data_IF_811154049881
#
_entry.id   IF_811154049881
#
_cell.length_a   1.000
_cell.length_b   1.000
_cell.length_c   1.000
_cell.angle_alpha   90.00
_cell.angle_beta   90.00
_cell.angle_gamma   90.00
#
_symmetry.space_group_name_H-M   'P 1'
#
loop_
_entity.id
_entity.type
_entity.pdbx_description
1 polymer ?
#
# COMPACT_ATOMS: atom_id res chain seq x y z
N UNK A 1 3.57 6.59 15.09
CA UNK A 1 4.39 7.18 13.94
C UNK A 1 3.49 7.21 12.91
N UNK A 2 3.79 8.57 11.65
CA UNK A 2 3.39 8.54 10.31
C UNK A 2 2.88 7.84 9.34
N UNK A 3 1.86 6.99 8.83
CA UNK A 3 1.34 6.12 7.79
C UNK A 3 0.74 6.57 6.66
N UNK A 4 1.14 6.14 5.57
CA UNK A 4 0.31 5.56 4.61
C UNK A 4 -0.39 4.69 3.99
N UNK A 5 -1.52 4.85 4.16
CA UNK A 5 -2.51 3.38 3.68
C UNK A 5 -2.72 2.95 2.36
N UNK A 6 -2.60 1.83 1.88
CA UNK A 6 -3.45 1.85 0.11
C UNK A 6 -4.20 -0.04 0.66
N UNK A 7 -5.78 0.16 0.40
CA UNK A 7 -6.04 -0.87 0.79
C UNK A 7 -7.07 -1.47 -0.63
N UNK A 8 -6.83 -2.25 -1.08
CA UNK A 8 -7.05 -2.55 -2.14
C UNK A 8 -8.68 -4.21 -2.24
N UNK A 9 -9.59 -3.32 -2.53
CA UNK A 9 -10.41 -4.70 -3.38
C UNK A 9 -10.27 -5.75 -4.06
N UNK A 10 -10.97 -6.47 -4.28
CA UNK A 10 -11.07 -8.14 -4.69
C UNK A 10 -10.99 -7.50 -6.13
N UNK A 11 -9.53 -8.14 -6.57
CA UNK A 11 -8.89 -7.90 -8.17
C UNK A 11 -9.66 -9.41 -8.93
N UNK A 12 -10.14 -8.81 -10.34
CA UNK A 12 -10.44 -9.85 -11.23
C UNK A 12 -10.10 -11.17 -11.53
N UNK A 13 -8.01 -11.01 -11.20
CA UNK A 13 -7.23 -11.73 -11.64
C UNK A 13 -6.20 -11.87 -10.40
N UNK A 14 -6.65 -12.84 -9.62
CA UNK A 14 -5.39 -12.28 -8.08
C UNK A 14 -4.17 -13.20 -8.46
N UNK A 15 -4.02 -13.56 -9.90
CA UNK A 15 -2.63 -14.43 -9.39
C UNK A 15 -1.76 -13.25 -10.81
N UNK A 16 -2.36 -12.32 -12.04
CA UNK A 16 -1.85 -11.02 -11.91
C UNK A 16 -1.95 -10.35 -11.11
N UNK A 17 -2.55 -10.04 -10.04
CA UNK A 17 -2.40 -9.15 -9.43
C UNK A 17 -1.15 -9.18 -8.69
N UNK A 18 -0.98 -10.78 -8.09
CA UNK A 18 0.18 -10.14 -7.10
C UNK A 18 1.38 -11.16 -7.78
N UNK A 19 1.35 -11.40 -8.82
CA UNK A 19 2.77 -11.54 -9.81
C UNK A 19 3.12 -9.54 -10.54
N UNK A 20 2.52 -9.30 -10.71
CA UNK A 20 2.96 -7.68 -10.47
C UNK A 20 2.95 -7.03 -9.20
N UNK A 21 2.12 -6.80 -8.38
CA UNK A 21 2.51 -6.35 -6.73
C UNK A 21 3.74 -6.41 -6.30
N UNK A 22 3.96 -7.96 -6.42
CA UNK A 22 5.14 -8.56 -5.62
C UNK A 22 6.51 -8.49 -6.88
N UNK A 23 6.16 -8.67 -7.90
CA UNK A 23 7.44 -8.61 -8.64
C UNK A 23 8.09 -7.66 -9.03
N UNK A 24 6.91 -5.93 -8.89
CA UNK A 24 7.23 -4.98 -9.97
C UNK A 24 6.46 -4.04 -8.61
N UNK A 25 5.70 -3.92 -8.29
CA UNK A 25 5.08 -2.87 -7.33
C UNK A 25 5.77 -2.55 -5.96
N UNK A 26 6.08 -3.84 -5.36
CA UNK A 26 6.84 -3.28 -3.46
C UNK A 26 7.95 -3.36 -4.05
N UNK A 27 8.94 -3.78 -4.64
CA UNK A 27 10.30 -3.17 -5.31
C UNK A 27 10.23 -1.46 -5.91
N UNK A 28 9.65 -1.15 -6.13
CA UNK A 28 9.76 0.47 -6.54
C UNK A 28 8.96 1.27 -5.43
N UNK A 29 8.13 0.70 -4.82
CA UNK A 29 7.53 1.18 -3.77
C UNK A 29 8.97 1.55 -2.20
N UNK A 30 9.48 0.39 -2.21
CA UNK A 30 10.37 0.20 -0.91
C UNK A 30 11.35 0.74 -1.45
N UNK A 31 11.96 1.72 -3.37
CA UNK A 31 13.15 2.91 -3.34
C UNK A 31 12.94 4.09 -2.79
N UNK A 32 11.58 4.26 -2.39
CA UNK A 32 11.22 5.54 -2.44
C UNK A 32 11.72 6.28 -1.18
N UNK A 33 12.19 7.13 -1.50
CA UNK A 33 13.57 8.02 -0.67
C UNK A 33 12.60 8.31 1.14
N UNK A 34 12.59 8.03 2.32
CA UNK A 34 12.53 8.38 3.50
C UNK A 34 11.40 7.22 4.15
N UNK A 35 10.64 6.70 3.48
CA UNK A 35 9.90 5.26 3.57
C UNK A 35 11.23 4.46 4.51
N UNK A 36 10.43 4.05 5.98
CA UNK A 36 10.92 3.24 6.79
C UNK A 36 10.65 2.10 7.16
N UNK A 37 9.67 1.57 6.54
CA UNK A 37 8.59 0.26 6.36
C UNK A 37 8.04 0.02 5.57
N UNK A 38 7.71 -1.15 5.13
CA UNK A 38 6.69 -1.12 4.44
C UNK A 38 5.89 -2.70 5.26
N UNK A 39 4.71 -3.23 5.05
CA UNK A 39 4.03 -3.63 5.87
C UNK A 39 3.00 -4.27 4.81
N UNK A 40 3.00 -5.55 4.76
CA UNK A 40 1.83 -6.11 3.47
C UNK A 40 0.83 -7.25 4.26
N UNK A 41 -0.51 -6.99 3.98
CA UNK A 41 -1.40 -7.61 4.75
C UNK A 41 -2.13 -8.20 4.04
N UNK A 42 -2.09 -9.76 3.44
CA UNK A 42 -3.01 -10.53 2.44
C UNK A 42 -4.56 -10.63 3.56
N UNK A 43 -5.29 -10.16 3.06
CA UNK A 43 -6.59 -10.40 3.75
C UNK A 43 -7.19 -12.28 3.11
N UNK A 44 -7.43 -12.74 4.05
CA UNK A 44 -7.76 -13.74 4.16
C UNK A 44 -9.47 -14.26 3.85
N UNK A 45 -10.18 -13.21 4.59
CA UNK A 45 -11.62 -13.69 4.63
C UNK A 45 -11.96 -11.98 5.92
N UNK A 46 -13.41 -12.83 6.04
CA UNK A 46 -13.95 -11.91 7.38
C UNK A 46 -13.94 -12.96 8.37
N UNK A 47 -14.25 -12.59 9.46
CA UNK A 47 -14.31 -12.88 10.87
C UNK A 47 -15.60 -14.21 10.95
N UNK A 48 -16.92 -13.74 9.74
CA UNK A 48 -17.86 -15.18 9.89
C UNK A 48 -17.29 -15.98 8.63
N UNK A 49 -16.49 -16.06 8.20
CA UNK A 49 -15.16 -16.87 7.28
C UNK A 49 -15.83 -16.83 5.81
N UNK A 50 -16.76 -16.21 5.72
CA UNK A 50 -16.82 -15.20 4.29
C UNK A 50 -15.49 -14.54 3.48
N UNK A 51 -16.16 -14.15 2.18
CA UNK A 51 -14.84 -13.84 0.97
C UNK A 51 -15.15 -12.44 1.71
N UNK A 52 -13.71 -11.29 1.84
CA UNK A 52 -13.77 -9.87 2.15
C UNK A 52 -13.97 -9.38 0.96
N UNK A 53 -15.03 -7.98 0.83
CA UNK A 53 -14.43 -6.94 -0.22
C UNK A 53 -13.30 -6.78 -0.69
N UNK A 54 -12.21 -7.04 0.40
CA UNK A 54 -10.57 -6.40 0.18
C UNK A 54 -9.86 -7.29 0.58
N UNK A 55 -8.87 -7.38 -0.37
CA UNK A 55 -7.92 -8.74 -0.84
C UNK A 55 -6.11 -8.14 -0.12
N UNK A 56 -5.79 -7.13 -0.50
CA UNK A 56 -4.87 -6.47 0.10
C UNK A 56 -5.12 -5.33 1.27
N UNK A 57 -3.72 -5.34 2.41
CA UNK A 57 -3.39 -3.73 2.47
C UNK A 57 -2.31 -3.81 2.63
N UNK A 58 -1.59 -2.40 2.32
CA UNK A 58 -0.24 -2.01 2.56
C UNK A 58 -0.11 -0.65 3.24
N UNK A 59 0.56 -1.07 4.41
CA UNK A 59 0.96 0.20 4.78
C UNK A 59 2.58 0.72 5.07
N UNK A 60 2.71 2.08 4.77
CA UNK A 60 4.12 2.46 4.43
C UNK A 60 4.36 3.60 4.73
N UNK A 61 5.37 3.05 6.35
CA UNK A 61 5.58 4.18 7.19
C UNK A 61 6.86 4.93 7.52
N UNK A 62 6.58 6.12 7.18
CA UNK A 62 7.30 7.40 7.51
C UNK A 62 7.48 8.09 8.96
N UNK A 63 8.64 8.75 9.02
CA UNK A 63 8.76 9.13 10.44
C UNK A 63 7.72 9.97 10.97
N UNK A 64 7.58 11.07 9.70
CA UNK A 64 6.29 12.29 10.28
C UNK A 64 5.74 12.60 9.00
N UNK A 65 4.62 13.34 9.42
CA UNK A 65 3.77 14.16 8.19
C UNK A 65 4.38 14.69 7.19
N UNK A 66 5.48 15.69 7.45
CA UNK A 66 6.45 16.28 6.70
C UNK A 66 7.68 15.28 6.05
N UNK A 67 7.99 14.28 6.50
CA UNK A 67 9.14 13.08 6.10
C UNK A 67 8.09 12.37 4.80
N UNK A 68 6.87 12.17 4.82
CA UNK A 68 5.92 11.76 4.36
C UNK A 68 5.76 12.93 2.74
N UNK A 69 5.48 13.69 3.62
CA UNK A 69 5.63 15.04 2.09
C UNK A 69 6.84 15.05 1.40
N UNK A 70 7.83 15.04 2.02
CA UNK A 70 9.28 15.11 1.17
C UNK A 70 9.33 14.06 0.53
N UNK A 71 9.22 12.78 1.08
CA UNK A 71 9.09 11.32 0.34
C UNK A 71 8.27 11.26 -0.95
N UNK A 72 6.97 11.99 -1.02
CA UNK A 72 6.28 11.73 -2.03
C UNK A 72 6.77 12.92 -3.45
N UNK A 73 7.78 13.87 -3.15
CA UNK A 73 8.31 14.47 -4.17
C UNK A 73 9.18 13.82 -5.19
N UNK A 74 9.59 12.84 -4.90
CA UNK A 74 10.87 11.93 -4.81
C UNK A 74 10.37 11.24 -6.79
N UNK A 75 11.44 11.12 -7.36
CA UNK A 75 10.96 10.62 -8.56
C UNK A 75 10.32 8.95 -8.09
N UNK A 76 10.68 8.18 -7.47
CA UNK A 76 10.71 6.88 -6.97
C UNK A 76 9.34 7.04 -6.61
N UNK A 77 8.56 7.92 -5.59
CA UNK A 77 7.39 8.18 -5.27
C UNK A 77 6.45 7.97 -6.37
N UNK A 78 6.69 9.16 -7.69
CA UNK A 78 6.14 9.38 -8.62
C UNK A 78 5.98 7.87 -9.62
N UNK A 79 6.83 7.20 -9.50
CA UNK A 79 6.98 5.68 -10.47
C UNK A 79 6.21 4.86 -9.41
N UNK A 80 5.81 4.39 -8.43
CA UNK A 80 5.28 4.00 -7.58
C UNK A 80 3.83 3.99 -7.76
N UNK A 81 3.49 5.38 -7.63
CA UNK A 81 2.20 5.80 -7.63
C UNK A 81 1.69 5.77 -9.53
N UNK A 82 2.09 5.96 -9.93
CA UNK A 82 2.14 5.80 -11.67
C UNK A 82 1.55 4.26 -11.74
N UNK A 83 2.82 3.28 -11.40
CA UNK A 83 2.21 2.00 -11.49
C UNK A 83 1.17 1.47 -10.60
N UNK A 84 0.86 1.63 -9.45
CA UNK A 84 -0.02 1.22 -8.96
C UNK A 84 -1.30 1.63 -9.63
N UNK A 85 -1.42 2.85 -9.73
CA UNK A 85 -2.91 3.02 -10.70
C UNK A 85 -3.00 2.78 -11.89
N UNK A 86 -2.05 1.84 -12.82
CA UNK A 86 -1.89 1.05 -14.05
C UNK A 86 -2.79 0.06 -14.12
N UNK A 87 -2.50 -0.77 -12.76
CA UNK A 87 -3.13 -2.12 -12.35
C UNK A 87 -4.04 -2.29 -11.68
N UNK A 88 -3.90 -1.25 -10.76
CA UNK A 88 -5.26 -1.37 -9.39
C UNK A 88 -5.83 -0.16 -9.25
N UNK A 89 -5.62 0.80 -10.10
CA UNK A 89 -6.44 2.21 -10.12
C UNK A 89 -7.80 1.90 -9.33
N UNK A 90 -8.69 1.32 -9.76
CA UNK A 90 -9.78 1.15 -9.63
C UNK A 90 -10.29 0.24 -8.48
N UNK A 91 -9.21 -0.22 -7.88
CA UNK A 91 -9.49 -1.21 -6.44
C UNK A 91 -8.60 -0.67 -5.57
N UNK A 92 -7.71 0.67 -5.42
CA UNK A 92 -7.26 0.71 -4.49
C UNK A 92 -7.83 1.92 -3.75
N UNK A 93 -8.03 2.02 -2.54
CA UNK A 93 -8.08 3.53 -1.89
C UNK A 93 -6.80 4.08 -0.75
N UNK A 94 -6.59 5.06 -0.92
CA UNK A 94 -5.20 5.33 0.21
C UNK A 94 -5.80 6.42 0.98
N UNK A 95 -5.44 6.19 1.99
CA UNK A 95 -5.39 6.86 3.15
C UNK A 95 -4.07 7.54 3.63
N UNK A 96 -3.86 8.75 4.82
CA UNK A 96 -2.92 8.64 5.81
C UNK A 96 -3.32 8.95 7.03
N UNK A 97 -2.74 8.50 7.98
CA UNK A 97 -3.11 7.68 9.21
C UNK A 97 -1.53 8.00 10.84
N UNK A 98 -2.00 8.52 11.88
CA UNK A 98 -1.09 8.05 12.93
C UNK A 98 -1.33 7.15 13.28
N UNK A 99 -0.22 6.16 13.58
CA UNK A 99 -0.03 5.39 14.74
C UNK A 99 -0.53 5.76 16.24
N UNK A 100 -1.76 5.05 16.85
CA UNK A 100 -1.95 5.52 17.99
C UNK A 100 -1.42 4.52 18.84
N UNK A 101 -0.63 4.63 20.07
CA UNK A 101 -0.24 3.58 21.20
C UNK A 101 -2.07 3.87 21.91
N UNK A 102 -2.38 2.71 22.16
CA UNK A 102 -3.05 2.04 23.46
C UNK A 102 -2.60 1.35 24.51
N UNK A 103 -2.55 2.10 25.81
CA UNK A 103 -1.87 1.09 27.04
C UNK A 103 -3.17 0.41 27.68
#
# INVERSE_FOLDING_TARGET
>A
MFKMIALYKQPKDKEQFDAHYYGTHVPLTEKIPGLRKIEVTKITGTPMGTESEYYLLCEMYYDSQEAFQEAMKTKEAKASAKDVMSFAGDLVTFMVGEEVEHE
#
